data_IF_281086738233
#
_entry.id   IF_281086738233
#
_cell.length_a   1.000
_cell.length_b   1.000
_cell.length_c   1.000
_cell.angle_alpha   90.00
_cell.angle_beta   90.00
_cell.angle_gamma   90.00
#
_symmetry.space_group_name_H-M   'P 1'
#
loop_
_entity.id
_entity.type
_entity.pdbx_description
1 polymer ?
#
# COMPACT_ATOMS: atom_id res chain seq x y z
N UNK A 1 12.45 4.49 -24.80
CA UNK A 1 11.84 3.91 -22.98
C UNK A 1 11.83 4.27 -22.55
N UNK A 2 10.77 4.73 -21.74
CA UNK A 2 10.61 5.75 -20.66
C UNK A 2 11.36 5.09 -19.88
N UNK A 3 11.91 5.38 -18.56
CA UNK A 3 12.27 5.02 -17.27
C UNK A 3 11.32 4.08 -16.56
N UNK A 4 10.11 4.49 -16.62
CA UNK A 4 9.11 3.74 -16.00
C UNK A 4 8.59 2.60 -16.99
N UNK A 5 8.72 2.16 -17.88
CA UNK A 5 8.17 1.35 -18.57
C UNK A 5 9.75 0.06 -18.71
N UNK A 6 10.66 0.31 -18.41
CA UNK A 6 12.28 -0.12 -18.05
C UNK A 6 11.71 -0.78 -16.42
N UNK A 7 11.31 -0.15 -15.68
CA UNK A 7 10.84 -0.62 -14.44
C UNK A 7 9.55 -1.37 -14.28
N UNK A 8 8.66 -1.15 -15.11
CA UNK A 8 7.52 -2.43 -14.92
C UNK A 8 7.52 -3.43 -16.03
N UNK A 9 8.99 -3.83 -16.35
CA UNK A 9 9.51 -4.90 -16.72
C UNK A 9 10.36 -5.36 -15.41
N UNK A 10 10.89 -4.82 -15.00
CA UNK A 10 11.90 -5.36 -14.11
C UNK A 10 10.68 -5.59 -13.00
N UNK A 11 9.95 -4.85 -12.64
CA UNK A 11 8.78 -5.27 -11.42
C UNK A 11 8.07 -7.01 -12.09
N UNK A 12 7.86 -6.83 -13.43
CA UNK A 12 7.46 -8.51 -13.88
C UNK A 12 8.16 -9.51 -13.81
N UNK A 13 9.44 -9.17 -14.11
CA UNK A 13 10.19 -10.34 -14.35
C UNK A 13 10.62 -10.73 -12.48
N UNK A 14 10.98 -9.48 -11.73
CA UNK A 14 10.59 -9.91 -10.46
C UNK A 14 9.39 -10.53 -9.82
N UNK A 15 8.55 -10.52 -10.52
CA UNK A 15 7.44 -11.39 -10.20
C UNK A 15 7.15 -13.26 -10.43
N UNK A 16 8.14 -12.92 -11.57
CA UNK A 16 8.73 -14.15 -12.12
C UNK A 16 9.29 -14.93 -11.49
N UNK A 17 10.59 -14.28 -10.98
CA UNK A 17 11.44 -14.82 -10.06
C UNK A 17 10.51 -15.31 -8.60
N UNK A 18 9.77 -14.38 -8.11
CA UNK A 18 9.41 -14.21 -6.81
C UNK A 18 7.94 -15.69 -6.37
N UNK A 19 7.72 -16.07 -7.79
CA UNK A 19 6.85 -16.91 -7.63
C UNK A 19 7.28 -18.48 -7.69
N UNK A 20 8.83 -18.82 -7.86
CA UNK A 20 9.18 -19.88 -7.69
C UNK A 20 9.39 -20.33 -6.63
N UNK A 21 9.36 -19.25 -5.65
CA UNK A 21 9.15 -19.79 -4.06
C UNK A 21 10.69 -20.26 -3.85
N UNK A 22 11.83 -20.06 -4.12
CA UNK A 22 12.77 -20.49 -3.44
C UNK A 22 14.33 -19.85 -3.25
N UNK A 23 13.63 -18.50 -2.19
CA UNK A 23 14.20 -17.62 -1.60
C UNK A 23 15.53 -18.25 -0.81
N UNK A 24 16.31 -17.51 -0.92
CA UNK A 24 17.49 -17.01 0.50
C UNK A 24 17.18 -15.94 1.34
N UNK A 25 17.89 -15.99 2.33
CA UNK A 25 17.52 -14.92 3.17
C UNK A 25 17.77 -13.23 2.61
N UNK A 26 18.93 -13.16 1.41
CA UNK A 26 19.28 -12.01 0.84
C UNK A 26 18.51 -11.76 -0.34
N UNK A 27 17.92 -12.89 -0.94
CA UNK A 27 16.54 -12.88 -1.95
C UNK A 27 15.83 -11.88 -1.16
N UNK A 28 14.70 -11.87 -0.22
CA UNK A 28 13.73 -10.85 0.55
C UNK A 28 14.39 -9.64 0.60
N UNK A 29 15.78 -9.31 0.88
CA UNK A 29 16.34 -7.82 1.01
C UNK A 29 16.77 -7.26 0.09
N UNK A 30 16.84 -8.32 -1.24
CA UNK A 30 17.31 -7.66 -2.63
C UNK A 30 15.74 -7.19 -3.26
N UNK A 31 14.69 -8.29 -3.18
CA UNK A 31 13.76 -7.80 -3.77
C UNK A 31 12.83 -6.43 -3.18
N UNK A 32 13.09 -6.31 -1.41
CA UNK A 32 12.62 -5.23 -1.29
C UNK A 32 13.43 -3.72 -1.33
N UNK A 33 14.80 -4.21 -1.95
CA UNK A 33 15.30 -2.92 -2.25
C UNK A 33 14.81 -3.00 -4.36
N UNK A 34 14.46 -3.56 -5.13
CA UNK A 34 14.52 -3.56 -6.36
C UNK A 34 12.75 -2.63 -6.24
N UNK A 35 12.54 -3.43 -5.46
CA UNK A 35 10.70 -2.76 -5.27
C UNK A 35 11.13 -1.05 -4.63
N UNK A 36 11.45 -0.48 -3.75
CA UNK A 36 12.17 0.93 -3.35
C UNK A 36 12.71 1.61 -5.05
N UNK A 37 13.46 0.78 -5.36
CA UNK A 37 14.46 1.32 -6.61
C UNK A 37 13.34 1.50 -7.72
N UNK A 38 12.18 1.03 -7.84
CA UNK A 38 11.14 0.85 -8.81
C UNK A 38 10.48 1.97 -8.40
N UNK A 39 9.85 1.63 -7.07
CA UNK A 39 8.87 3.03 -6.72
C UNK A 39 9.34 4.58 -6.69
N UNK A 40 10.77 4.13 -6.11
CA UNK A 40 11.46 6.28 -5.91
C UNK A 40 11.77 6.43 -8.12
N UNK A 41 11.86 5.26 -8.86
CA UNK A 41 11.78 5.80 -10.26
C UNK A 41 10.46 6.34 -11.03
N UNK A 42 9.53 5.12 -10.40
CA UNK A 42 7.81 6.19 -10.76
C UNK A 42 8.06 7.00 -10.01
N UNK A 43 7.95 7.80 -9.22
CA UNK A 43 8.01 9.02 -8.65
C UNK A 43 8.60 9.83 -8.81
N UNK A 44 9.87 9.85 -9.48
CA UNK A 44 11.06 10.92 -10.02
C UNK A 44 10.75 10.88 -11.32
N UNK A 45 9.87 10.34 -12.16
CA UNK A 45 9.64 10.14 -13.67
C UNK A 45 8.26 11.12 -13.65
N UNK A 46 7.24 10.12 -12.70
CA UNK A 46 6.05 11.25 -12.62
C UNK A 46 5.28 10.32 -13.24
N UNK A 47 5.83 8.89 -13.31
CA UNK A 47 5.07 7.51 -14.25
C UNK A 47 3.62 7.13 -13.54
N UNK A 48 2.83 7.14 -13.81
CA UNK A 48 1.24 6.34 -13.64
C UNK A 48 1.73 4.90 -14.15
N UNK A 49 1.96 4.20 -13.06
CA UNK A 49 2.02 2.81 -13.15
C UNK A 49 0.64 2.30 -13.17
N UNK A 50 0.81 1.41 -14.54
CA UNK A 50 -0.75 0.56 -15.54
C UNK A 50 -1.45 -0.55 -14.10
N UNK A 51 -2.21 -0.95 -14.42
CA UNK A 51 -2.90 -1.90 -13.73
C UNK A 51 -2.38 -2.95 -13.08
N UNK A 52 -2.22 -3.55 -14.03
CA UNK A 52 -1.04 -4.36 -14.50
C UNK A 52 0.57 -3.84 -13.62
N UNK A 53 0.98 -3.62 -13.72
CA UNK A 53 1.92 -3.19 -12.94
C UNK A 53 1.33 -2.85 -11.20
N UNK A 54 0.37 -2.50 -11.06
CA UNK A 54 0.13 -2.32 -9.44
C UNK A 54 -0.47 -3.71 -9.24
N UNK A 55 -0.99 -5.10 -9.98
CA UNK A 55 -1.38 -6.15 -9.51
C UNK A 55 0.20 -7.20 -9.56
N UNK A 56 0.87 -6.64 -10.75
CA UNK A 56 2.28 -7.63 -10.31
C UNK A 56 3.16 -6.82 -8.65
N UNK A 57 3.26 -5.82 -8.59
CA UNK A 57 3.64 -5.42 -7.98
C UNK A 57 3.32 -5.81 -6.06
N UNK A 58 1.97 -5.97 -5.60
CA UNK A 58 0.86 -5.96 -4.93
C UNK A 58 1.22 -7.92 -4.78
N UNK A 59 1.55 -8.67 -5.89
CA UNK A 59 1.75 -10.10 -6.13
C UNK A 59 2.60 -10.28 -5.38
N UNK A 60 3.80 -9.76 -6.17
CA UNK A 60 5.58 -9.92 -5.46
C UNK A 60 5.27 -9.90 -3.77
N UNK A 61 4.34 -8.49 -3.36
CA UNK A 61 4.57 -8.46 -1.89
C UNK A 61 3.55 -9.53 -1.40
N UNK A 62 2.96 -9.89 -2.10
CA UNK A 62 2.48 -11.45 -1.15
C UNK A 62 3.29 -12.53 -1.26
N UNK A 63 4.13 -12.69 -2.32
CA UNK A 63 4.85 -14.00 -2.39
C UNK A 63 6.25 -14.07 -1.47
N UNK A 64 6.33 -12.69 -1.05
CA UNK A 64 7.14 -12.43 -0.10
C UNK A 64 7.74 -12.82 1.39
N UNK A 65 5.91 -12.43 1.28
CA UNK A 65 4.94 -12.34 2.96
C UNK A 65 4.32 -14.00 2.91
N UNK A 66 4.92 -14.69 2.02
CA UNK A 66 4.47 -16.17 2.35
C UNK A 66 4.66 -16.79 4.11
N UNK A 67 4.32 -17.59 4.64
CA UNK A 67 4.26 -18.02 5.94
C UNK A 67 5.91 -18.74 5.80
N UNK A 68 6.09 -20.03 4.78
CA UNK A 68 6.92 -20.50 4.76
C UNK A 68 8.84 -19.63 4.37
N UNK A 69 8.64 -18.07 4.56
CA UNK A 69 9.59 -17.00 4.19
C UNK A 69 10.03 -16.87 5.80
N UNK A 70 9.21 -16.93 7.05
CA UNK A 70 9.13 -16.80 8.31
C UNK A 70 10.74 -16.76 8.35
N UNK A 71 11.69 -18.04 8.89
CA UNK A 71 13.21 -17.76 8.96
C UNK A 71 13.81 -17.38 8.49
N UNK A 72 13.57 -17.17 7.17
CA UNK A 72 14.66 -16.25 6.24
C UNK A 72 14.68 -15.12 6.32
N UNK A 73 13.05 -14.47 6.39
CA UNK A 73 12.76 -12.91 6.64
C UNK A 73 13.49 -12.66 8.51
N UNK A 74 13.75 -13.33 9.57
CA UNK A 74 14.49 -13.55 10.77
C UNK A 74 15.86 -13.64 10.40
N UNK A 75 16.54 -14.14 9.65
CA UNK A 75 17.55 -14.38 8.92
C UNK A 75 18.17 -12.77 8.55
N UNK A 76 17.61 -12.76 7.50
CA UNK A 76 17.58 -11.12 6.77
C UNK A 76 17.50 -9.76 7.98
N UNK A 77 16.87 -9.91 8.68
CA UNK A 77 16.37 -9.07 9.98
C UNK A 77 17.14 -8.60 11.08
N UNK A 78 18.37 -9.77 10.85
CA UNK A 78 19.75 -9.64 11.64
C UNK A 78 20.81 -8.59 11.02
N UNK A 79 20.30 -8.39 9.59
CA UNK A 79 21.64 -7.37 9.25
C UNK A 79 20.87 -6.01 8.41
N UNK A 80 19.37 -5.80 8.40
CA UNK A 80 18.44 -4.89 8.00
C UNK A 80 17.20 -5.36 8.09
N UNK A 81 16.80 -3.77 8.85
CA UNK A 81 15.27 -4.51 8.81
C UNK A 81 14.21 -4.39 7.48
N UNK A 82 13.94 -5.43 7.10
CA UNK A 82 13.50 -5.77 5.75
C UNK A 82 12.11 -5.12 4.82
N UNK A 83 11.42 -6.06 6.48
CA UNK A 83 9.96 -6.07 6.91
C UNK A 83 9.60 -4.54 6.81
N UNK A 84 10.20 -3.94 7.74
CA UNK A 84 9.78 -2.60 8.13
C UNK A 84 9.74 -1.82 6.57
N UNK A 85 10.97 -1.72 6.20
CA UNK A 85 11.21 -1.15 4.53
C UNK A 85 10.47 -1.24 3.48
N UNK A 86 9.54 -2.41 3.49
CA UNK A 86 8.86 -3.01 2.44
C UNK A 86 7.14 -2.29 3.16
N UNK A 87 7.19 -2.05 4.35
CA UNK A 87 6.03 -1.80 4.67
C UNK A 87 6.16 0.09 4.16
N UNK A 88 7.19 0.69 4.29
CA UNK A 88 7.48 2.33 3.97
C UNK A 88 7.44 2.28 2.15
N UNK A 89 7.59 1.06 1.30
CA UNK A 89 8.01 1.07 0.03
C UNK A 89 6.33 0.83 -0.50
N UNK A 90 5.55 0.11 0.17
CA UNK A 90 3.77 -0.15 0.31
C UNK A 90 2.97 0.98 -0.01
N UNK A 91 3.69 1.85 1.36
CA UNK A 91 2.96 2.97 1.42
C UNK A 91 2.99 4.00 0.07
N UNK A 92 4.49 4.31 0.17
CA UNK A 92 5.05 4.73 -0.96
C UNK A 92 4.33 4.76 -2.37
N UNK A 93 4.10 3.41 -2.66
CA UNK A 93 3.66 2.83 -3.98
C UNK A 93 2.20 3.36 -4.10
N UNK A 94 1.53 3.24 -2.96
CA UNK A 94 0.29 3.37 -2.71
C UNK A 94 -0.32 4.92 -3.12
N UNK A 95 0.41 6.11 -2.59
CA UNK A 95 0.47 6.98 -3.06
C UNK A 95 0.74 7.61 -4.43
N UNK A 96 1.85 6.27 -4.87
CA UNK A 96 2.08 7.20 -6.52
C UNK A 96 0.52 6.44 -7.22
N UNK A 97 0.14 5.42 -7.15
CA UNK A 97 -1.03 4.72 -8.18
C UNK A 97 -2.03 6.24 -7.64
N UNK A 98 -2.21 6.20 -6.19
CA UNK A 98 -3.47 7.55 -5.97
C UNK A 98 -3.19 8.37 -6.62
N UNK A 99 -2.06 9.39 -6.82
CA UNK A 99 -2.16 10.26 -8.03
C UNK A 99 -2.25 10.35 -9.10
N UNK A 100 -2.64 8.93 -9.58
CA UNK A 100 -2.79 9.05 -11.16
C UNK A 100 -4.38 8.25 -11.05
N UNK A 101 -5.04 8.08 -10.30
CA UNK A 101 -6.19 7.62 -10.04
C UNK A 101 -7.05 8.58 -10.22
N UNK A 102 -8.81 8.51 -10.78
CA UNK A 102 -9.53 9.77 -11.18
C UNK A 102 -10.28 9.92 -9.42
N UNK A 103 -10.65 11.06 -9.19
CA UNK A 103 -11.46 11.24 -8.15
C UNK A 103 -12.60 10.18 -7.86
N UNK A 104 -12.78 10.29 -7.07
CA UNK A 104 -13.60 9.33 -6.29
C UNK A 104 -13.53 7.99 -6.47
N UNK A 105 -12.73 7.69 -6.86
CA UNK A 105 -12.32 6.01 -7.61
C UNK A 105 -11.62 5.10 -6.07
N UNK A 106 -11.96 4.07 -6.21
CA UNK A 106 -11.76 3.17 -5.26
C UNK A 106 -11.24 1.88 -5.46
N UNK A 107 -9.94 1.81 -5.40
CA UNK A 107 -9.41 0.65 -6.34
C UNK A 107 -9.28 -0.48 -5.12
N UNK A 108 -9.19 -1.60 -5.17
CA UNK A 108 -9.26 -3.15 -3.95
C UNK A 108 -7.71 -3.42 -4.86
N UNK A 109 -7.12 -4.07 -3.59
CA UNK A 109 -6.16 -4.83 -4.88
C UNK A 109 -6.15 -6.00 -3.19
N UNK A 110 -6.11 -7.13 -3.76
CA UNK A 110 -6.61 -8.32 -3.28
C UNK A 110 -5.70 -10.14 -3.43
N UNK A 111 -4.84 -10.16 -2.44
CA UNK A 111 -4.06 -11.43 -2.44
C UNK A 111 -3.94 -12.37 -1.57
N UNK A 112 -3.58 -13.48 -1.51
CA UNK A 112 -3.00 -14.72 -0.42
C UNK A 112 -2.55 -14.21 0.99
N UNK A 113 -1.61 -13.13 0.97
CA UNK A 113 -1.40 -12.73 2.21
C UNK A 113 -1.62 -11.20 2.69
N UNK A 114 -2.16 -9.70 1.96
CA UNK A 114 -2.48 -8.74 2.55
C UNK A 114 -3.84 -8.84 0.92
N UNK A 115 -4.47 -7.06 1.75
CA UNK A 115 -5.20 -6.24 0.90
C UNK A 115 -5.34 -5.39 1.17
N UNK A 116 -5.18 -4.49 0.20
CA UNK A 116 -5.07 -3.28 0.02
C UNK A 116 -6.39 -2.24 -0.42
N UNK A 117 -6.47 -0.76 -0.16
CA UNK A 117 -7.65 0.08 -0.72
C UNK A 117 -6.94 1.31 -0.91
N UNK A 118 -7.31 1.48 -2.16
CA UNK A 118 -6.72 3.04 -2.46
C UNK A 118 -7.73 3.53 -2.93
N UNK A 119 -7.75 5.29 -2.57
CA UNK A 119 -8.68 5.77 -2.59
C UNK A 119 -8.51 7.07 -2.97
N UNK A 120 -8.69 8.16 -4.02
CA UNK A 120 -9.09 9.48 -4.61
C UNK A 120 -9.71 9.83 -3.83
N UNK A 121 -9.76 11.25 -2.92
CA UNK A 121 -11.11 11.35 -2.18
C UNK A 121 -10.92 13.23 -2.22
N UNK A 122 -11.76 13.70 -3.31
CA UNK A 122 -11.92 15.16 -2.67
C UNK A 122 -12.87 15.86 -1.64
N UNK A 123 -12.17 16.49 -0.78
CA UNK A 123 -12.09 16.69 0.83
C UNK A 123 -13.87 16.88 1.20
N UNK A 124 -14.26 17.67 0.24
CA UNK A 124 -16.26 18.16 0.38
C UNK A 124 -17.05 16.96 0.27
N UNK A 125 -16.56 15.62 0.12
CA UNK A 125 -16.55 14.72 -0.64
C UNK A 125 -17.49 13.22 0.60
N UNK A 126 -16.30 13.04 1.36
CA UNK A 126 -16.38 12.39 2.22
C UNK A 126 -17.41 12.55 2.97
N UNK A 127 -18.63 11.78 2.94
CA UNK A 127 -20.06 12.35 4.24
C UNK A 127 -20.05 11.38 5.23
N UNK A 128 -19.52 10.25 5.15
CA UNK A 128 -19.97 8.94 6.43
C UNK A 128 -18.26 8.42 6.31
N UNK A 129 -17.98 7.74 8.01
CA UNK A 129 -17.03 7.20 8.17
C UNK A 129 -16.45 6.31 7.41
N UNK A 130 -14.96 5.92 6.62
CA UNK A 130 -14.58 4.56 5.79
C UNK A 130 -14.41 3.61 6.79
N UNK A 131 -15.12 2.59 6.24
CA UNK A 131 -14.55 1.01 7.22
C UNK A 131 -13.88 0.61 5.63
N UNK A 132 -12.80 -0.34 6.97
CA UNK A 132 -11.82 -1.06 5.91
C UNK A 132 -11.62 -2.21 7.05
N UNK A 133 -11.36 -3.57 5.99
CA UNK A 133 -11.89 -3.93 4.53
C UNK A 133 -13.47 -4.26 4.66
N UNK A 134 -13.75 -3.73 3.35
CA UNK A 134 -15.53 -4.02 3.50
C UNK A 134 -15.74 -5.39 3.14
N UNK A 135 -16.40 -6.07 4.44
CA UNK A 135 -16.80 -7.60 4.25
C UNK A 135 -17.79 -7.70 2.86
N UNK A 136 -18.89 -6.97 2.62
CA UNK A 136 -19.45 -7.22 1.65
C UNK A 136 -19.16 -7.30 0.20
N UNK A 137 -18.04 -6.69 -0.22
CA UNK A 137 -17.45 -6.49 -1.27
C UNK A 137 -17.13 -8.33 -2.03
N UNK A 138 -18.10 -7.95 -3.19
CA UNK A 138 -17.54 -8.93 -4.20
C UNK A 138 -16.01 -9.55 -4.40
N UNK A 139 -15.90 -10.19 -4.81
CA UNK A 139 -14.53 -10.30 -4.95
C UNK A 139 -13.23 -10.95 -3.66
N UNK A 140 -13.72 -9.97 -2.25
CA UNK A 140 -12.89 -9.87 -1.50
C UNK A 140 -12.50 -11.55 -1.06
N UNK A 141 -11.18 -11.94 -0.68
CA UNK A 141 -10.26 -13.49 -0.89
C UNK A 141 -10.93 -13.70 1.05
N UNK A 142 -11.36 -14.92 1.09
CA UNK A 142 -11.87 -15.50 2.02
C UNK A 142 -11.79 -15.11 3.25
N UNK A 143 -10.02 -15.36 3.61
CA UNK A 143 -9.15 -14.67 4.65
C UNK A 143 -9.59 -13.31 4.81
N UNK A 144 -9.57 -12.61 4.20
CA UNK A 144 -9.58 -11.36 4.90
C UNK A 144 -11.63 -10.99 4.72
N UNK A 145 -12.19 -11.74 4.54
CA UNK A 145 -13.70 -11.49 4.72
C UNK A 145 -14.32 -12.15 5.95
N UNK A 146 -13.31 -13.17 6.71
CA UNK A 146 -13.74 -14.05 7.38
C UNK A 146 -12.90 -13.53 8.56
N UNK A 147 -12.03 -12.39 8.44
CA UNK A 147 -11.39 -11.54 9.39
C UNK A 147 -12.18 -10.69 10.35
N UNK A 148 -11.93 -10.60 11.82
CA UNK A 148 -12.67 -9.84 12.61
C UNK A 148 -11.98 -8.22 13.11
N UNK A 149 -10.56 -8.15 12.15
CA UNK A 149 -9.90 -7.15 12.21
C UNK A 149 -10.36 -5.92 11.55
N UNK A 150 -11.13 -4.90 11.96
CA UNK A 150 -11.32 -3.83 11.06
C UNK A 150 -10.69 -2.29 11.23
N UNK A 151 -10.85 -0.92 10.66
CA UNK A 151 -10.53 0.03 11.16
C UNK A 151 -11.91 0.86 10.30
N UNK A 152 -12.33 1.79 11.29
CA UNK A 152 -13.02 2.78 10.76
C UNK A 152 -12.76 4.16 11.05
N UNK A 153 -12.15 4.99 10.03
CA UNK A 153 -12.00 5.82 9.59
C UNK A 153 -12.33 7.07 9.82
N UNK A 154 -12.58 8.24 10.77
CA UNK A 154 -13.59 9.13 10.86
C UNK A 154 -13.48 9.83 9.64
N UNK A 155 -14.76 10.43 9.25
CA UNK A 155 -14.99 11.56 8.06
C UNK A 155 -14.38 12.82 8.17
N UNK A 156 -14.22 13.08 9.88
CA UNK A 156 -13.75 14.01 10.01
C UNK A 156 -12.40 14.38 9.97
N UNK A 157 -11.43 13.57 9.48
CA UNK A 157 -9.96 13.77 8.63
C UNK A 157 -10.03 14.52 7.44
N UNK A 158 -10.52 14.26 6.88
CA UNK A 158 -10.40 14.71 5.50
C UNK A 158 -11.84 16.55 5.33
N UNK A 159 -11.22 17.36 6.15
CA UNK A 159 -12.01 18.56 6.33
C UNK A 159 -10.36 19.39 5.91
N UNK A 160 -10.24 20.41 5.27
CA UNK A 160 -9.65 21.24 4.75
C UNK A 160 -9.80 22.08 6.03
N UNK A 161 -8.44 22.68 6.59
CA UNK A 161 -8.45 24.08 7.56
C UNK A 161 -8.88 25.04 6.57
N UNK A 162 -8.59 25.26 5.40
CA UNK A 162 -9.63 26.58 4.35
C UNK A 162 -10.39 26.15 4.68
N UNK A 163 -11.06 24.79 4.18
CA UNK A 163 -12.88 24.90 4.24
C UNK A 163 -13.83 25.27 5.20
N UNK A 164 -12.87 25.13 6.81
CA UNK A 164 -13.75 26.12 7.96
C UNK A 164 -13.25 27.13 8.57
N UNK A 165 -12.31 27.78 7.76
CA UNK A 165 -12.39 29.04 7.67
C UNK A 165 -13.78 29.74 6.18
N UNK A 166 -13.76 29.04 5.20
CA UNK A 166 -15.07 29.53 4.21
C UNK A 166 -16.62 29.22 4.50
N UNK A 167 -16.21 28.29 5.35
CA UNK A 167 -18.07 27.93 6.39
C UNK A 167 -18.36 28.94 7.28
N UNK A 168 -17.19 29.93 7.66
CA UNK A 168 -18.17 30.91 8.57
C UNK A 168 -18.26 32.26 7.52
N UNK A 169 -18.26 32.48 6.50
CA UNK A 169 -18.61 33.30 5.34
C UNK A 169 -19.18 32.63 4.18
N UNK A 170 -20.45 33.07 3.73
CA UNK A 170 -21.67 32.38 2.90
C UNK A 170 -21.26 32.19 1.71
N UNK A 171 -20.85 31.43 0.94
CA UNK A 171 -20.41 31.13 -0.40
C UNK A 171 -20.44 29.65 -0.41
N UNK A 172 -21.35 29.47 -1.12
CA UNK A 172 -21.09 27.48 -1.64
C UNK A 172 -19.85 27.22 -1.72
N UNK A 173 -18.66 26.17 -1.24
CA UNK A 173 -17.47 25.76 -1.88
C UNK A 173 -17.50 25.61 -3.19
N UNK A 174 -17.00 26.06 -3.88
CA UNK A 174 -16.60 26.23 -5.79
C UNK A 174 -15.94 24.27 -5.39
N UNK A 175 -16.34 23.76 -5.80
CA UNK A 175 -15.36 22.59 -5.88
C UNK A 175 -13.96 22.48 -6.82
N UNK A 176 -13.69 23.57 -7.43
CA UNK A 176 -12.50 24.16 -8.24
C UNK A 176 -11.74 24.60 -7.11
N UNK A 177 -10.39 23.91 -6.81
CA UNK A 177 -9.96 23.92 -5.53
C UNK A 177 -9.76 23.32 -4.57
N UNK A 178 -10.71 22.51 -3.82
CA UNK A 178 -10.61 21.97 -2.90
C UNK A 178 -9.43 20.41 -2.82
N UNK A 179 -9.06 20.85 -1.43
CA UNK A 179 -7.79 19.15 -1.76
C UNK A 179 -8.56 18.17 -1.55
N UNK A 180 -7.59 17.05 -2.80
CA UNK A 180 -7.64 15.92 -2.90
C UNK A 180 -6.93 14.84 -1.92
N UNK A 181 -7.48 14.22 -1.27
CA UNK A 181 -6.63 13.35 -0.40
C UNK A 181 -6.36 11.75 -1.02
N UNK A 182 -5.06 11.11 -1.26
CA UNK A 182 -5.16 10.16 -1.09
C UNK A 182 -5.11 9.20 0.04
N UNK A 183 -6.04 8.22 0.11
CA UNK A 183 -6.10 7.35 1.74
C UNK A 183 -6.01 5.80 0.94
N UNK A 184 -4.77 5.35 1.80
CA UNK A 184 -4.43 4.17 1.47
C UNK A 184 -4.34 3.39 2.72
N UNK A 185 -5.17 2.51 2.39
CA UNK A 185 -5.46 1.07 3.87
C UNK A 185 -5.11 0.20 3.73
N UNK A 186 -4.16 -0.89 4.40
CA UNK A 186 -3.64 -1.99 4.08
C UNK A 186 -4.25 -3.05 5.08
N UNK A 187 -4.83 -3.89 5.07
CA UNK A 187 -4.64 -5.42 5.75
C UNK A 187 -3.66 -6.65 5.19
N UNK A 188 -2.61 -7.17 6.10
CA UNK A 188 -1.47 -7.85 6.14
C UNK A 188 -2.09 -9.16 7.06
N UNK A 189 -2.22 -10.62 6.14
CA UNK A 189 -2.97 -11.73 6.82
C UNK A 189 -1.04 -12.04 7.60
N UNK A 190 0.16 -12.10 6.90
CA UNK A 190 1.41 -12.64 7.61
C UNK A 190 2.52 -11.83 8.22
N UNK A 191 2.31 -10.14 7.65
CA UNK A 191 3.25 -9.99 8.11
C UNK A 191 3.82 -9.22 9.35
N UNK A 192 3.45 -9.81 10.30
CA UNK A 192 2.92 -9.86 11.84
C UNK A 192 4.12 -10.97 12.02
N UNK A 193 4.26 -12.00 11.37
CA UNK A 193 5.57 -13.02 11.65
C UNK A 193 6.66 -12.61 11.39
N UNK A 194 6.50 -11.44 10.50
CA UNK A 194 7.99 -10.93 10.02
C UNK A 194 8.84 -9.67 10.78
N UNK A 195 7.50 -8.89 11.12
CA UNK A 195 7.59 -7.84 11.63
C UNK A 195 9.14 -7.88 13.10
N UNK A 196 9.96 -7.05 13.34
CA UNK A 196 11.19 -7.09 14.68
C UNK A 196 10.08 -7.26 15.63
N UNK A 197 10.20 -7.58 16.80
CA UNK A 197 9.67 -7.52 18.03
C UNK A 197 9.77 -6.29 18.23
N UNK A 198 9.24 -5.89 19.12
CA UNK A 198 9.50 -4.00 19.92
C UNK A 198 10.46 -4.67 20.97
N UNK A 199 11.82 -4.12 20.87
CA UNK A 199 13.04 -4.37 21.58
C UNK A 199 12.30 -4.17 23.34
N UNK A 200 12.63 -5.11 24.45
CA UNK A 200 11.98 -5.17 25.69
C UNK A 200 13.53 -3.81 25.67
N UNK A 201 12.63 -2.79 26.27
CA UNK A 201 12.90 -2.02 27.09
C UNK A 201 13.26 -2.54 28.27
N UNK A 202 14.25 -3.43 28.69
CA UNK A 202 14.43 -4.22 29.79
C UNK A 202 15.36 -4.70 30.21
N UNK A 203 16.95 -3.79 29.76
CA UNK A 203 18.35 -3.62 29.91
C UNK A 203 19.05 -2.77 30.00
N UNK A 204 19.04 -1.50 30.66
CA UNK A 204 19.90 -1.17 31.35
C UNK A 204 19.42 -0.28 32.76
#
# INVERSE_FOLDING_TARGET
>A
MLAGDGMSQVTKNLLDLTQRRNFYAGDLLSSVEILRNVTETFKRASYEPSSDDVQNFFQIISNLLEEENKEKWEDAQKIYPGSVELMQVIEEFIHIVGLGMKDFHNAYLMTGNLVASIQRLPAVSVMTDINFPMKGRKGMVDWARNSEDKVVIPKGLFVSQSAVLINASFSPPDMEGSPVFILGTVLYKTLGLMLPSPKNMREI
#
